data_IF_513765191379
#
_entry.id   IF_513765191379
#
_cell.length_a   1.000
_cell.length_b   1.000
_cell.length_c   1.000
_cell.angle_alpha   90.00
_cell.angle_beta   90.00
_cell.angle_gamma   90.00
#
_symmetry.space_group_name_H-M   'P 1'
#
loop_
_entity.id
_entity.type
_entity.pdbx_description
1 polymer ?
#
# COMPACT_ATOMS: atom_id res chain seq x y z
N UNK A 1 2.05 -13.70 30.93
CA UNK A 1 2.37 -13.92 29.41
C UNK A 1 3.59 -14.09 29.11
N UNK A 2 4.31 -14.93 28.40
CA UNK A 2 5.24 -15.48 27.47
C UNK A 2 6.38 -14.19 27.83
N UNK A 3 7.59 -14.25 28.12
CA UNK A 3 8.64 -13.13 28.36
C UNK A 3 8.50 -12.73 26.95
N UNK A 4 8.52 -14.09 25.81
CA UNK A 4 9.38 -13.43 24.41
C UNK A 4 8.17 -13.79 23.06
N UNK A 5 8.22 -13.39 22.24
CA UNK A 5 7.13 -13.84 21.12
C UNK A 5 8.19 -13.97 19.93
N UNK A 6 7.66 -14.97 18.77
CA UNK A 6 8.58 -14.86 17.22
C UNK A 6 7.85 -13.55 16.77
N UNK A 7 9.04 -13.43 15.88
CA UNK A 7 9.04 -12.43 15.39
C UNK A 7 10.11 -12.38 14.00
N UNK A 8 10.33 -12.06 12.72
CA UNK A 8 10.45 -11.89 11.51
C UNK A 8 11.42 -10.48 12.19
N UNK A 9 13.27 -10.87 11.78
CA UNK A 9 13.70 -9.81 12.10
C UNK A 9 14.96 -9.66 11.47
N UNK A 10 14.58 -8.48 11.18
CA UNK A 10 16.13 -8.30 9.99
C UNK A 10 17.58 -8.19 11.10
N UNK A 11 17.83 -9.35 11.56
CA UNK A 11 18.76 -9.41 12.39
C UNK A 11 20.52 -8.91 11.98
N UNK A 12 20.95 -8.89 10.56
CA UNK A 12 21.79 -8.85 10.12
C UNK A 12 21.46 -7.55 8.99
N UNK A 13 22.97 -7.26 8.66
CA UNK A 13 22.81 -6.44 7.19
C UNK A 13 22.88 -7.12 5.84
N UNK A 14 22.57 -8.01 5.71
CA UNK A 14 23.05 -9.03 4.63
C UNK A 14 21.89 -9.04 3.91
N UNK A 15 21.59 -9.97 2.94
CA UNK A 15 20.26 -10.45 2.63
C UNK A 15 18.98 -11.45 2.98
N UNK A 16 17.96 -11.13 3.65
CA UNK A 16 17.24 -12.04 4.05
C UNK A 16 16.55 -11.41 5.18
N UNK A 17 15.88 -12.13 6.02
CA UNK A 17 14.85 -11.73 7.48
C UNK A 17 14.87 -13.08 7.99
N UNK A 18 15.05 -13.15 9.51
CA UNK A 18 15.01 -14.33 10.14
C UNK A 18 13.84 -14.35 11.33
N UNK A 19 13.52 -15.62 11.46
CA UNK A 19 12.48 -16.03 12.32
C UNK A 19 13.49 -15.39 13.96
N UNK A 20 13.18 -15.32 15.01
CA UNK A 20 13.91 -15.18 16.20
C UNK A 20 12.84 -14.78 17.21
N UNK A 21 13.04 -15.31 18.36
CA UNK A 21 12.64 -14.92 19.65
C UNK A 21 12.68 -13.77 20.21
N UNK A 22 12.18 -12.76 20.62
CA UNK A 22 12.28 -11.14 20.81
C UNK A 22 11.27 -10.84 22.24
N UNK A 23 11.54 -9.80 22.87
CA UNK A 23 10.87 -9.45 24.16
C UNK A 23 9.53 -9.31 23.72
N UNK A 24 8.32 -9.32 24.08
CA UNK A 24 7.21 -8.84 23.86
C UNK A 24 6.88 -7.55 24.49
N UNK A 25 7.11 -6.69 23.27
CA UNK A 25 7.20 -4.90 23.69
C UNK A 25 6.24 -4.82 25.24
N UNK A 26 6.55 -4.14 25.50
CA UNK A 26 6.21 -2.96 26.92
C UNK A 26 5.20 -1.58 26.55
N UNK A 27 4.35 -1.65 26.62
CA UNK A 27 3.30 -0.36 26.38
C UNK A 27 3.53 0.98 27.11
N UNK A 28 3.40 2.00 26.84
CA UNK A 28 3.69 3.53 27.46
C UNK A 28 1.81 3.28 28.37
N UNK A 29 1.65 4.73 28.97
CA UNK A 29 0.57 4.96 28.98
C UNK A 29 -0.82 5.04 28.12
N UNK A 30 0.17 5.46 26.56
CA UNK A 30 -1.02 6.25 25.59
C UNK A 30 -0.89 5.14 24.71
N UNK A 31 -0.16 4.02 24.89
CA UNK A 31 0.32 2.70 23.77
C UNK A 31 -0.77 1.48 24.09
N UNK A 32 -1.16 0.85 22.90
CA UNK A 32 -1.65 -0.44 23.13
C UNK A 32 -0.89 -1.70 22.35
N UNK A 33 -1.47 -2.66 23.03
CA UNK A 33 -0.53 -4.18 22.67
C UNK A 33 -1.78 -4.38 22.13
N UNK A 34 -1.37 -5.43 20.55
CA UNK A 34 -2.04 -6.29 20.03
C UNK A 34 -1.15 -6.61 19.33
N UNK A 35 -2.80 -8.10 19.53
CA UNK A 35 -1.90 -9.64 19.18
C UNK A 35 -2.27 -9.65 17.68
N UNK A 36 -0.90 -9.93 17.24
CA UNK A 36 -1.41 -9.52 15.35
C UNK A 36 -2.09 -11.29 15.15
N UNK A 37 -3.08 -11.23 14.20
CA UNK A 37 -3.49 -12.06 13.68
C UNK A 37 -2.98 -12.82 12.18
N UNK A 38 -3.02 -11.99 11.35
CA UNK A 38 -2.89 -11.68 9.98
C UNK A 38 -1.55 -10.87 9.63
N UNK A 39 -0.84 -10.86 9.00
CA UNK A 39 0.34 -9.69 8.27
C UNK A 39 0.29 -10.12 6.63
N UNK A 40 0.54 -8.90 5.71
CA UNK A 40 0.87 -8.90 4.47
C UNK A 40 2.27 -8.21 3.93
N UNK A 41 2.67 -8.93 3.09
CA UNK A 41 4.23 -8.50 2.74
C UNK A 41 4.04 -7.69 1.60
N UNK A 42 4.79 -6.72 1.71
CA UNK A 42 5.00 -5.36 1.31
C UNK A 42 6.21 -5.22 0.13
N UNK A 43 5.90 -4.69 -1.01
CA UNK A 43 7.23 -4.01 -1.77
C UNK A 43 8.69 -3.67 -0.85
N UNK A 44 8.28 -2.90 -0.10
CA UNK A 44 9.20 -2.30 0.91
C UNK A 44 9.66 -3.36 1.77
N UNK A 45 9.06 -4.57 2.51
CA UNK A 45 9.30 -5.57 3.05
C UNK A 45 10.56 -6.34 1.65
N UNK A 46 10.31 -6.18 0.69
CA UNK A 46 11.24 -6.99 -0.42
C UNK A 46 12.99 -5.76 -0.41
N UNK A 47 12.52 -4.47 -0.65
CA UNK A 47 13.43 -3.89 -0.08
C UNK A 47 14.19 -4.31 1.16
N UNK A 48 13.87 -4.24 2.42
CA UNK A 48 14.83 -5.00 3.06
C UNK A 48 15.16 -6.03 3.11
N UNK A 49 14.18 -6.92 2.64
CA UNK A 49 15.07 -8.34 2.37
C UNK A 49 16.36 -8.93 1.58
N UNK A 50 16.04 -7.70 0.38
CA UNK A 50 17.43 -7.64 -0.59
C UNK A 50 18.43 -6.81 0.29
N UNK A 51 18.23 -5.77 1.43
CA UNK A 51 19.04 -5.30 1.70
C UNK A 51 19.96 -4.07 0.43
N UNK A 52 18.75 -3.79 -0.26
CA UNK A 52 19.34 -2.43 -1.26
C UNK A 52 19.51 -1.43 -0.22
N UNK A 53 20.45 -0.42 -0.96
CA UNK A 53 20.82 0.67 -1.03
C UNK A 53 19.42 1.68 -0.16
N UNK A 54 18.57 1.54 -0.55
CA UNK A 54 17.65 2.10 0.63
C UNK A 54 17.16 1.46 2.15
N UNK A 55 17.32 0.01 1.91
CA UNK A 55 16.47 -0.37 2.77
C UNK A 55 18.17 -0.12 4.26
N UNK A 56 19.45 -0.47 3.88
CA UNK A 56 20.93 0.31 4.28
C UNK A 56 20.81 1.63 4.84
N UNK A 57 20.05 2.90 4.17
CA UNK A 57 20.24 4.04 4.70
C UNK A 57 18.96 4.35 5.61
N UNK A 58 18.03 3.51 5.60
CA UNK A 58 16.55 3.90 6.38
C UNK A 58 16.19 2.57 7.18
N UNK A 59 17.00 1.48 7.65
CA UNK A 59 16.42 0.63 8.28
C UNK A 59 17.48 0.21 9.34
N UNK A 60 17.77 0.45 11.14
CA UNK A 60 18.47 -0.24 11.71
C UNK A 60 18.09 -1.51 11.58
N UNK A 61 19.46 -2.35 11.76
CA UNK A 61 19.77 -3.55 12.63
C UNK A 61 20.52 -4.01 13.50
N UNK A 62 19.53 -5.10 14.40
CA UNK A 62 18.52 -5.41 14.50
C UNK A 62 16.80 -4.68 14.20
N UNK A 63 15.98 -5.09 13.52
CA UNK A 63 14.76 -4.72 13.18
C UNK A 63 14.12 -5.76 13.18
N UNK A 64 12.62 -5.49 13.64
CA UNK A 64 11.73 -6.30 14.01
C UNK A 64 10.53 -5.83 12.56
N UNK A 65 10.86 -6.47 11.44
CA UNK A 65 9.91 -6.03 10.23
C UNK A 65 8.52 -5.70 10.26
N UNK A 66 7.74 -5.44 8.54
CA UNK A 66 6.28 -5.46 8.75
C UNK A 66 5.68 -4.65 8.94
N UNK A 67 4.91 -4.21 8.39
CA UNK A 67 4.14 -2.92 8.58
C UNK A 67 2.78 -2.52 8.30
N UNK A 68 2.13 -4.15 7.68
CA UNK A 68 0.55 -4.24 6.74
C UNK A 68 0.15 -5.38 8.27
N UNK A 69 -1.05 -5.08 8.74
CA UNK A 69 -1.36 -6.09 9.53
C UNK A 69 -2.81 -6.04 9.90
N UNK A 70 -3.52 -7.02 10.29
CA UNK A 70 -5.03 -7.41 11.12
C UNK A 70 -4.82 -7.77 12.73
N UNK A 71 -5.39 -7.60 13.84
CA UNK A 71 -5.29 -8.65 15.08
C UNK A 71 -5.94 -8.00 15.97
N UNK A 72 -5.96 -7.89 17.37
CA UNK A 72 -6.63 -7.74 18.78
C UNK A 72 -6.04 -6.52 19.33
N UNK A 73 -6.49 -6.61 19.95
CA UNK A 73 -5.92 -5.29 21.32
C UNK A 73 -6.29 -6.63 22.54
N UNK A 74 -5.12 -6.79 22.99
CA UNK A 74 -4.88 -7.36 24.47
C UNK A 74 -4.18 -6.86 25.81
N UNK A 75 -3.78 -5.64 25.50
CA UNK A 75 -3.27 -4.57 26.82
C UNK A 75 -3.18 -3.23 26.29
N UNK A 76 -4.34 -2.48 27.33
CA UNK A 76 -4.45 -1.02 26.77
C UNK A 76 -3.44 -0.50 28.02
N UNK A 77 -2.91 1.12 27.94
CA UNK A 77 -2.18 1.72 28.45
C UNK A 77 -3.02 2.56 29.33
N UNK A 78 -2.37 3.29 30.42
CA UNK A 78 -3.53 3.98 31.63
C UNK A 78 -4.33 5.48 31.19
N UNK A 79 -3.56 5.92 29.80
CA UNK A 79 -4.44 6.91 29.23
C UNK A 79 -5.42 6.66 27.96
N UNK A 80 -5.03 5.60 27.53
CA UNK A 80 -6.00 4.56 26.21
C UNK A 80 -7.69 4.79 26.33
N UNK A 81 -8.33 5.81 25.60
CA UNK A 81 -10.23 5.92 25.95
C UNK A 81 -10.56 5.29 24.64
N UNK A 82 -10.12 5.65 23.00
CA UNK A 82 -10.83 5.03 21.95
C UNK A 82 -10.90 3.34 21.73
N UNK A 83 -10.13 2.64 22.11
CA UNK A 83 -10.40 1.63 21.89
C UNK A 83 -10.11 0.15 23.38
N UNK A 84 -10.50 -0.66 23.60
CA UNK A 84 -10.68 -1.75 24.18
C UNK A 84 -9.93 -2.96 24.56
N UNK A 85 -9.95 -3.57 25.14
CA UNK A 85 -9.41 -4.91 25.10
C UNK A 85 -10.35 -5.78 24.63
N UNK A 86 -10.15 -6.83 24.01
CA UNK A 86 -10.83 -7.81 23.15
C UNK A 86 -11.30 -7.17 21.08
N UNK A 87 -10.78 -5.80 21.24
CA UNK A 87 -11.50 -5.14 19.99
C UNK A 87 -10.87 -5.55 18.85
N UNK A 88 -10.86 -5.65 18.05
CA UNK A 88 -10.93 -5.97 16.18
C UNK A 88 -9.59 -4.61 15.65
N UNK A 89 -8.80 -4.48 15.26
CA UNK A 89 -7.99 -3.45 14.58
C UNK A 89 -7.20 -3.59 13.53
N UNK A 90 -6.65 -2.85 13.20
CA UNK A 90 -5.74 -2.53 12.43
C UNK A 90 -5.00 -1.39 12.32
N UNK A 91 -3.97 -0.87 11.94
CA UNK A 91 -3.09 0.64 12.18
C UNK A 91 -2.46 1.44 11.42
N UNK A 92 -2.43 2.59 11.74
CA UNK A 92 -1.81 3.61 10.93
C UNK A 92 -0.49 3.10 10.80
N UNK A 93 0.87 2.61 10.22
CA UNK A 93 1.99 2.50 10.45
C UNK A 93 3.26 3.71 10.71
N UNK A 94 2.88 4.68 10.13
CA UNK A 94 3.43 6.17 10.77
C UNK A 94 3.17 6.82 11.83
N UNK A 95 3.90 6.37 12.53
CA UNK A 95 4.13 7.35 13.70
C UNK A 95 4.89 8.50 13.50
N UNK A 96 3.94 9.70 14.22
CA UNK A 96 4.06 11.29 13.42
C UNK A 96 4.62 11.84 14.98
N UNK A 97 5.21 12.68 14.80
CA UNK A 97 5.85 13.78 15.81
C UNK A 97 5.16 14.79 16.22
N UNK A 98 3.79 14.75 15.71
CA UNK A 98 2.94 16.07 15.89
C UNK A 98 3.53 17.01 16.45
N UNK A 99 4.53 17.81 15.93
CA UNK A 99 4.70 19.29 16.23
C UNK A 99 5.20 20.30 14.95
N UNK A 100 5.24 19.68 13.71
CA UNK A 100 5.54 20.29 12.77
C UNK A 100 4.19 21.56 12.26
N UNK A 101 4.55 22.19 11.33
CA UNK A 101 3.33 22.74 10.89
C UNK A 101 2.16 21.84 10.21
N UNK A 102 2.62 20.99 9.53
CA UNK A 102 1.94 19.84 8.86
C UNK A 102 0.81 19.11 9.58
N UNK A 103 1.46 18.70 10.46
CA UNK A 103 0.83 17.94 11.52
C UNK A 103 -0.15 18.46 12.54
N UNK A 104 0.18 19.49 12.80
CA UNK A 104 -0.58 20.56 13.88
C UNK A 104 -1.56 21.43 12.83
N UNK A 105 -1.30 21.06 11.55
CA UNK A 105 -2.64 21.71 11.09
C UNK A 105 -3.39 20.28 10.23
N UNK A 106 -3.45 19.30 10.81
CA UNK A 106 -3.98 17.78 10.53
C UNK A 106 -3.74 17.39 9.19
N UNK A 107 -2.42 17.84 8.79
CA UNK A 107 -1.45 16.78 7.66
C UNK A 107 -1.01 15.86 8.20
N UNK A 108 -1.31 15.16 8.86
CA UNK A 108 0.00 14.23 9.78
C UNK A 108 1.19 13.24 8.78
N UNK A 109 0.04 12.95 7.59
CA UNK A 109 1.00 11.92 6.80
C UNK A 109 2.03 12.62 6.08
N UNK A 110 2.05 14.21 6.07
CA UNK A 110 3.24 14.72 5.66
C UNK A 110 3.80 15.85 6.99
N UNK A 111 3.84 15.06 8.21
CA UNK A 111 4.69 15.18 8.97
C UNK A 111 6.37 15.40 8.43
N UNK A 112 7.29 15.81 8.90
CA UNK A 112 8.85 15.37 8.19
C UNK A 112 9.49 14.80 9.72
N UNK A 113 8.98 14.42 10.94
CA UNK A 113 9.18 13.57 12.03
C UNK A 113 8.80 12.32 12.09
N UNK A 114 8.21 11.83 10.86
CA UNK A 114 7.14 10.58 10.65
C UNK A 114 8.07 9.57 10.68
N UNK A 115 8.01 8.08 11.45
CA UNK A 115 8.54 7.02 11.75
C UNK A 115 7.70 6.00 11.26
N UNK A 116 7.82 4.85 10.28
CA UNK A 116 7.54 3.81 10.05
C UNK A 116 7.73 2.60 10.81
N UNK A 117 6.66 1.95 11.29
CA UNK A 117 6.75 0.48 12.01
C UNK A 117 7.48 -0.44 11.24
N UNK A 118 7.82 -1.10 11.04
CA UNK A 118 8.72 -2.26 10.18
C UNK A 118 10.11 -1.55 9.29
N UNK A 119 10.04 -0.07 9.27
CA UNK A 119 11.16 -0.05 9.02
C UNK A 119 12.32 0.33 9.50
N UNK A 120 12.24 1.74 10.52
CA UNK A 120 12.49 2.37 11.95
C UNK A 120 11.96 2.91 13.59
N UNK A 121 10.88 1.76 13.24
CA UNK A 121 10.21 1.18 14.36
C UNK A 121 10.21 0.02 14.27
N UNK A 122 10.21 -0.81 15.73
CA UNK A 122 9.66 -2.09 15.79
C UNK A 122 8.18 -2.77 14.74
N UNK A 123 8.12 -4.07 14.09
CA UNK A 123 7.05 -3.70 12.92
C UNK A 123 6.38 -4.83 13.80
N UNK A 124 5.49 -5.36 12.69
CA UNK A 124 4.03 -6.03 12.66
C UNK A 124 4.25 -7.54 12.57
N UNK A 125 5.31 -8.22 11.78
CA UNK A 125 6.28 -9.44 11.38
C UNK A 125 6.29 -10.08 12.78
N UNK A 126 5.53 -10.34 14.07
CA UNK A 126 5.69 -10.57 15.23
C UNK A 126 3.75 -11.22 15.50
N UNK A 127 4.06 -11.83 16.47
CA UNK A 127 3.15 -12.36 17.59
C UNK A 127 2.04 -11.18 18.13
N UNK A 128 2.83 -10.02 18.23
CA UNK A 128 2.21 -8.54 19.20
C UNK A 128 3.08 -7.46 18.45
N UNK A 129 2.29 -6.67 18.14
CA UNK A 129 2.87 -5.31 17.75
C UNK A 129 3.00 -3.72 18.86
N UNK A 130 2.90 -2.79 19.49
CA UNK A 130 2.55 -2.14 19.99
C UNK A 130 2.30 -0.98 19.20
N UNK A 131 1.58 0.29 19.26
CA UNK A 131 1.39 1.40 18.61
C UNK A 131 0.57 2.32 19.95
N UNK A 132 0.96 3.80 19.44
CA UNK A 132 -0.28 4.65 19.96
C UNK A 132 -1.48 4.46 19.93
N UNK A 133 -2.54 4.60 20.75
CA UNK A 133 -3.79 4.94 20.70
C UNK A 133 -4.04 5.53 19.10
N UNK A 134 -3.20 7.06 19.01
CA UNK A 134 -3.55 8.02 17.15
C UNK A 134 -3.98 7.01 16.17
N UNK A 135 -2.62 6.10 16.41
CA UNK A 135 -2.28 5.06 15.37
C UNK A 135 -3.04 4.28 15.29
N UNK A 136 -4.36 3.53 15.96
CA UNK A 136 -4.66 1.99 16.23
C UNK A 136 -6.33 2.60 15.64
N UNK A 137 -6.70 1.50 14.75
CA UNK A 137 -7.97 1.58 14.03
C UNK A 137 -8.41 0.62 14.30
N UNK A 138 -9.90 1.17 14.73
CA UNK A 138 -10.72 -0.17 15.32
C UNK A 138 -11.73 -0.64 14.14
N UNK A 139 -11.77 -1.80 13.79
CA UNK A 139 -12.30 -2.57 12.37
C UNK A 139 -13.51 -2.89 12.71
N UNK A 140 -14.62 -3.33 11.49
CA UNK A 140 -15.75 -3.97 12.10
C UNK A 140 -15.58 -5.30 12.51
N UNK A 141 -16.43 -6.01 13.23
CA UNK A 141 -16.42 -7.13 13.42
C UNK A 141 -16.31 -8.19 12.64
N UNK A 142 -17.15 -8.03 11.41
CA UNK A 142 -17.36 -8.85 10.53
C UNK A 142 -16.53 -8.40 8.99
N UNK A 143 -15.63 -7.55 8.97
CA UNK A 143 -14.56 -7.70 8.29
C UNK A 143 -13.19 -8.74 8.38
N UNK A 144 -13.08 -9.68 7.50
CA UNK A 144 -12.49 -10.45 7.48
C UNK A 144 -10.47 -10.03 7.66
N UNK A 145 -10.18 -11.17 8.42
CA UNK A 145 -8.69 -10.16 8.80
C UNK A 145 -7.90 -10.85 7.72
N UNK A 146 -8.00 -10.93 7.00
CA UNK A 146 -7.75 -11.10 5.92
C UNK A 146 -7.16 -9.69 4.93
N UNK A 147 -8.38 -9.43 4.55
CA UNK A 147 -8.41 -7.86 4.17
C UNK A 147 -8.00 -6.78 5.03
N UNK A 148 -8.30 -6.97 6.11
CA UNK A 148 -7.44 -6.06 7.86
C UNK A 148 -6.36 -5.84 7.37
N UNK A 149 -5.05 -7.15 7.21
CA UNK A 149 -4.21 -7.11 6.80
C UNK A 149 -3.80 -6.55 5.66
N UNK A 150 -4.21 -6.23 4.83
CA UNK A 150 -4.11 -5.16 3.13
C UNK A 150 -4.62 -3.70 3.39
N UNK A 151 -5.29 -3.50 4.62
CA UNK A 151 -5.81 -1.92 4.39
C UNK A 151 -4.40 -1.10 4.08
N UNK A 152 -3.08 -1.19 4.60
CA UNK A 152 -2.12 -0.30 4.78
C UNK A 152 -2.03 -0.09 3.02
N UNK A 153 -1.70 -0.89 2.13
CA UNK A 153 -1.90 -1.13 0.55
C UNK A 153 -2.91 -0.53 0.25
N UNK A 154 -4.13 -0.83 0.30
CA UNK A 154 -5.07 -0.14 -0.04
C UNK A 154 -5.54 0.89 0.17
N UNK A 155 -4.80 1.77 0.83
CA UNK A 155 -4.83 3.17 1.43
C UNK A 155 -4.83 3.78 0.81
N UNK A 156 -2.98 2.87 0.32
CA UNK A 156 -2.17 3.93 -1.01
C UNK A 156 -3.50 4.25 -2.14
N UNK A 157 -4.09 2.84 -2.49
CA UNK A 157 -4.58 2.62 -3.66
C UNK A 157 -6.18 3.79 -3.58
N UNK A 158 -6.48 4.08 -2.51
CA UNK A 158 -7.94 4.99 -1.92
C UNK A 158 -7.30 6.34 -2.24
N UNK A 159 -6.01 6.23 -1.81
CA UNK A 159 -6.03 8.09 -1.96
C UNK A 159 -5.17 8.39 -3.28
N UNK A 160 -4.46 7.76 -3.77
CA UNK A 160 -4.16 8.01 -5.27
C UNK A 160 -5.22 8.02 -6.54
N UNK A 161 -6.03 6.88 -6.19
CA UNK A 161 -7.50 7.40 -6.65
C UNK A 161 -8.41 8.48 -6.14
N UNK A 162 -8.86 9.19 -5.34
CA UNK A 162 -9.58 9.85 -4.90
C UNK A 162 -8.77 10.84 -4.93
N UNK A 163 -7.52 11.30 -5.03
CA UNK A 163 -7.20 12.42 -5.33
C UNK A 163 -7.47 13.61 -6.29
N UNK A 164 -7.97 12.93 -7.70
CA UNK A 164 -8.95 13.99 -8.18
C UNK A 164 -10.51 13.26 -8.17
N UNK A 165 -11.40 13.86 -8.92
CA UNK A 165 -12.24 13.22 -9.62
C UNK A 165 -12.47 12.20 -10.47
N UNK A 166 -13.22 11.39 -10.61
CA UNK A 166 -13.08 9.96 -11.26
C UNK A 166 -14.63 10.15 -11.78
N UNK A 167 -15.58 10.30 -11.39
CA UNK A 167 -17.18 10.23 -11.86
C UNK A 167 -17.36 10.74 -13.28
N UNK A 168 -17.48 9.59 -14.59
CA UNK A 168 -17.45 9.62 -15.64
C UNK A 168 -16.10 10.10 -16.59
N UNK A 169 -15.17 10.03 -15.55
CA UNK A 169 -13.49 10.16 -16.76
C UNK A 169 -12.64 8.79 -17.15
N UNK A 170 -11.95 8.82 -18.32
CA UNK A 170 -11.19 8.06 -18.62
C UNK A 170 -9.29 8.12 -17.91
N UNK A 171 -9.34 6.90 -16.97
CA UNK A 171 -8.29 6.30 -16.14
C UNK A 171 -7.41 5.86 -16.93
N UNK A 172 -5.75 5.82 -17.13
CA UNK A 172 -4.75 5.40 -17.72
C UNK A 172 -4.03 4.97 -15.95
N UNK A 173 -3.95 3.79 -15.92
CA UNK A 173 -2.90 3.11 -14.60
C UNK A 173 -2.10 2.87 -15.20
N UNK A 174 -0.87 3.31 -14.88
CA UNK A 174 0.45 2.96 -14.99
C UNK A 174 1.62 1.57 -14.39
N UNK A 175 1.39 0.26 -14.55
CA UNK A 175 2.08 -0.67 -13.20
C UNK A 175 0.35 -1.38 -12.89
N UNK A 176 0.23 -2.70 -12.88
CA UNK A 176 -0.42 -3.51 -12.65
C UNK A 176 0.06 -4.28 -11.36
N UNK A 177 0.56 -3.84 -10.60
CA UNK A 177 1.38 -4.84 -9.58
C UNK A 177 0.05 -4.33 -8.21
N UNK A 178 -0.18 -5.12 -7.08
CA UNK A 178 -1.23 -5.18 -6.36
C UNK A 178 -1.77 -3.91 -5.97
N UNK A 179 -1.22 -2.77 -5.73
CA UNK A 179 -1.60 -1.44 -5.61
C UNK A 179 -2.29 -0.64 -6.69
N UNK A 180 -1.35 -1.51 -8.22
CA UNK A 180 -2.18 -0.31 -9.22
C UNK A 180 -3.52 -1.11 -9.84
N UNK A 181 -3.59 -2.36 -9.04
CA UNK A 181 -5.22 -3.42 -9.45
C UNK A 181 -6.36 -2.86 -8.32
N UNK A 182 -5.75 -2.35 -7.46
CA UNK A 182 -6.60 -2.14 -6.14
C UNK A 182 -7.31 -0.45 -6.28
N UNK A 183 -6.01 0.12 -7.01
CA UNK A 183 -6.39 1.64 -7.49
C UNK A 183 -7.69 1.61 -8.40
N UNK A 184 -7.78 0.35 -9.57
CA UNK A 184 -8.20 0.03 -10.60
C UNK A 184 -9.86 0.08 -10.05
N UNK A 185 -9.72 -0.97 -9.34
CA UNK A 185 -10.70 -1.45 -8.47
C UNK A 185 -11.36 -0.18 -7.64
N UNK A 186 -10.97 0.17 -6.98
CA UNK A 186 -11.18 1.59 -6.30
C UNK A 186 -11.72 2.84 -7.40
N UNK A 187 -11.20 2.70 -8.44
CA UNK A 187 -11.81 4.03 -9.73
C UNK A 187 -12.96 3.27 -10.33
N UNK A 188 -13.24 2.31 -10.34
CA UNK A 188 -14.35 1.85 -10.77
C UNK A 188 -15.52 1.80 -10.08
N UNK A 189 -15.33 1.52 -8.75
CA UNK A 189 -16.65 1.88 -7.56
C UNK A 189 -16.65 3.18 -7.65
N UNK A 190 -15.62 3.70 -8.13
CA UNK A 190 -16.20 5.70 -7.71
C UNK A 190 -16.28 6.50 -8.54
N UNK A 191 -16.58 5.19 -9.90
CA UNK A 191 -17.72 5.47 -11.22
C UNK A 191 -17.04 5.87 -12.07
N UNK A 192 -15.56 5.47 -12.46
CA UNK A 192 -15.31 5.83 -13.71
C UNK A 192 -15.51 5.33 -15.18
N UNK A 193 -15.10 6.15 -15.90
CA UNK A 193 -16.35 5.47 -17.49
C UNK A 193 -15.20 4.55 -17.64
N UNK A 194 -13.73 4.76 -18.07
CA UNK A 194 -13.73 3.41 -18.76
C UNK A 194 -11.82 3.85 -17.78
N UNK A 195 -11.38 2.09 -17.95
CA UNK A 195 -10.09 2.31 -17.08
C UNK A 195 -8.97 1.30 -18.01
N UNK A 196 -7.80 1.77 -18.37
CA UNK A 196 -7.11 1.08 -18.73
C UNK A 196 -6.11 1.18 -18.05
N UNK A 197 -5.32 -0.53 -17.62
CA UNK A 197 -4.40 -0.75 -17.16
C UNK A 197 -3.13 -1.07 -17.87
N UNK A 198 -1.88 -0.73 -17.67
CA UNK A 198 -0.82 -1.06 -18.40
C UNK A 198 0.17 -1.77 -17.42
N UNK A 199 1.15 -3.13 -17.66
CA UNK A 199 2.23 -3.40 -17.20
C UNK A 199 2.93 -3.78 -18.37
N UNK A 200 4.08 -5.02 -18.20
CA UNK A 200 4.68 -5.57 -19.30
C UNK A 200 4.73 -7.16 -18.73
N UNK A 201 4.11 -7.39 -17.51
CA UNK A 201 3.70 -8.94 -17.29
C UNK A 201 2.55 -9.00 -17.40
N UNK A 202 2.45 -9.92 -18.19
CA UNK A 202 1.23 -10.75 -18.93
C UNK A 202 0.64 -10.91 -17.92
N UNK A 203 1.01 -11.84 -16.85
CA UNK A 203 0.29 -12.71 -15.43
C UNK A 203 -0.30 -11.49 -14.71
N UNK A 204 0.11 -10.38 -14.39
CA UNK A 204 -0.42 -9.40 -13.65
C UNK A 204 -1.49 -8.73 -14.61
N UNK A 205 -1.62 -8.53 -16.20
CA UNK A 205 -2.79 -7.91 -16.87
C UNK A 205 -3.61 -9.33 -16.93
N UNK A 206 -3.41 -10.35 -16.93
CA UNK A 206 -4.60 -11.23 -16.49
C UNK A 206 -5.06 -11.32 -14.86
N UNK A 207 -4.21 -10.81 -14.43
CA UNK A 207 -4.66 -11.17 -12.44
C UNK A 207 -5.79 -9.13 -12.48
N UNK A 208 -5.18 -8.67 -13.19
CA UNK A 208 -6.13 -7.41 -13.08
C UNK A 208 -7.52 -7.84 -13.88
N UNK A 209 -7.49 -8.28 -15.02
CA UNK A 209 -8.84 -8.65 -15.86
C UNK A 209 -9.90 -9.33 -14.78
N UNK A 210 -9.09 -10.55 -13.84
CA UNK A 210 -10.27 -11.01 -12.75
C UNK A 210 -10.79 -10.27 -11.77
N UNK A 211 -9.76 -9.79 -11.25
CA UNK A 211 -10.23 -8.51 -9.89
C UNK A 211 -11.67 -7.62 -10.46
N UNK A 212 -10.77 -6.78 -11.48
CA UNK A 212 -11.87 -5.56 -12.25
C UNK A 212 -12.31 -6.32 -13.56
N UNK A 213 -13.51 -6.44 -13.38
CA UNK A 213 -14.40 -6.63 -14.34
C UNK A 213 -14.58 -5.31 -15.70
N UNK A 214 -14.34 -5.92 -16.70
CA UNK A 214 -14.41 -4.60 -17.57
C UNK A 214 -12.72 -3.74 -17.66
N UNK A 215 -12.46 -4.12 -16.93
CA UNK A 215 -11.06 -3.36 -17.22
C UNK A 215 -10.12 -3.44 -18.70
N UNK A 216 -9.63 -2.48 -19.31
CA UNK A 216 -8.75 -3.06 -20.61
C UNK A 216 -7.06 -2.91 -19.98
N UNK A 217 -6.77 -3.91 -20.42
CA UNK A 217 -5.20 -3.99 -20.05
C UNK A 217 -4.10 -4.14 -21.39
N UNK A 218 -3.22 -3.65 -21.20
CA UNK A 218 -2.19 -3.19 -22.78
C UNK A 218 -0.88 -3.73 -22.09
N UNK A 219 -0.72 -4.70 -22.69
CA UNK A 219 1.21 -5.17 -22.64
C UNK A 219 1.51 -4.07 -23.32
N UNK A 220 2.40 -2.93 -22.78
CA UNK A 220 2.93 -2.36 -23.47
C UNK A 220 4.41 -2.57 -24.22
N UNK A 221 4.67 -3.83 -24.18
CA UNK A 221 5.84 -4.68 -25.00
C UNK A 221 5.09 -5.50 -26.33
N UNK A 222 4.21 -5.48 -26.56
CA UNK A 222 3.60 -5.91 -28.03
C UNK A 222 2.35 -5.09 -28.37
N UNK A 223 2.07 -3.78 -27.70
CA UNK A 223 0.56 -3.02 -28.69
C UNK A 223 1.12 -1.27 -27.97
N UNK A 224 0.90 -0.68 -28.99
CA UNK A 224 1.48 0.87 -28.65
C UNK A 224 -0.01 1.55 -27.61
N UNK A 225 -0.02 1.79 -26.74
CA UNK A 225 -1.24 2.23 -25.75
C UNK A 225 -1.69 3.41 -26.97
N UNK A 226 -1.52 4.41 -27.60
CA UNK A 226 -2.33 5.25 -28.71
C UNK A 226 -3.32 4.20 -29.34
N UNK A 227 -2.89 3.31 -29.87
CA UNK A 227 -3.63 2.03 -30.64
C UNK A 227 -5.07 1.42 -29.46
N UNK A 228 -4.28 1.30 -28.36
CA UNK A 228 -5.47 0.75 -27.46
C UNK A 228 -6.50 1.63 -26.82
N UNK A 229 -6.02 3.14 -27.00
CA UNK A 229 -6.84 4.33 -26.54
C UNK A 229 -8.08 4.57 -27.47
N UNK A 230 -7.47 3.72 -28.77
CA UNK A 230 -8.52 4.20 -29.66
C UNK A 230 -9.79 3.13 -29.81
N UNK A 231 -8.86 1.95 -29.40
CA UNK A 231 -9.61 0.42 -29.37
C UNK A 231 -10.71 0.69 -28.88
N UNK A 232 -10.27 1.59 -27.34
CA UNK A 232 -11.80 1.43 -26.62
C UNK A 232 -12.38 2.45 -26.57
N UNK A 233 -12.11 3.85 -27.56
CA UNK A 233 -13.10 4.58 -28.05
C UNK A 233 -12.58 5.66 -27.52
N UNK A 234 -11.29 5.98 -26.77
CA UNK A 234 -10.65 6.78 -26.13
C UNK A 234 -9.78 7.88 -27.04
N UNK A 235 -10.69 9.11 -27.61
CA UNK A 235 -9.89 9.77 -28.83
C UNK A 235 -8.95 11.12 -28.70
N UNK A 236 -9.24 11.63 -27.30
CA UNK A 236 -8.72 13.06 -27.33
C UNK A 236 -7.51 12.78 -26.13
N UNK A 237 -7.20 11.46 -25.61
CA UNK A 237 -6.82 11.08 -24.33
C UNK A 237 -7.30 11.01 -23.26
N UNK A 238 -6.54 10.12 -21.55
CA UNK A 238 -7.13 10.40 -20.71
C UNK A 238 -7.34 11.52 -19.67
N UNK A 239 -8.04 11.03 -19.31
CA UNK A 239 -8.71 12.48 -17.87
C UNK A 239 -7.64 12.22 -16.95
N UNK A 240 -7.55 11.33 -16.14
CA UNK A 240 -6.78 10.97 -14.94
C UNK A 240 -5.53 10.17 -15.18
N UNK A 241 -4.69 9.86 -14.93
CA UNK A 241 -3.30 8.89 -14.92
C UNK A 241 -2.97 8.38 -13.31
N UNK A 242 -2.95 7.48 -12.77
CA UNK A 242 -2.28 7.29 -11.94
C UNK A 242 -0.93 6.60 -12.08
N UNK A 243 -0.15 6.97 -11.89
CA UNK A 243 1.36 6.76 -12.42
C UNK A 243 2.03 5.20 -10.89
N UNK A 244 2.06 4.00 -11.07
CA UNK A 244 2.27 3.30 -9.82
C UNK A 244 3.24 2.64 -10.61
N UNK A 245 3.87 2.85 -11.87
CA UNK A 245 4.88 1.96 -12.04
C UNK A 245 6.67 2.64 -11.33
N UNK A 246 6.48 3.37 -11.07
CA UNK A 246 8.02 4.20 -11.04
C UNK A 246 8.66 4.34 -12.10
N UNK A 247 8.41 3.51 -13.77
CA UNK A 247 9.16 3.36 -14.49
C UNK A 247 9.19 4.43 -15.38
N UNK A 248 10.34 5.05 -16.09
CA UNK A 248 10.89 6.45 -16.68
C UNK A 248 9.63 6.36 -18.10
N UNK A 249 10.03 5.09 -19.10
CA UNK A 249 9.19 4.81 -20.07
C UNK A 249 7.16 4.87 -19.98
N UNK A 250 6.90 4.36 -18.85
CA UNK A 250 5.21 4.09 -18.61
C UNK A 250 5.04 5.91 -18.52
N UNK A 251 5.82 6.40 -17.56
CA UNK A 251 5.51 7.49 -17.18
C UNK A 251 5.81 8.93 -18.27
N UNK A 252 6.21 8.77 -19.52
CA UNK A 252 6.65 9.48 -20.54
C UNK A 252 5.25 9.20 -21.31
N UNK A 253 5.02 7.91 -21.92
CA UNK A 253 3.74 7.37 -22.92
C UNK A 253 2.37 7.84 -21.65
N UNK A 254 2.59 8.01 -20.27
CA UNK A 254 1.14 8.28 -19.80
C UNK A 254 1.25 10.23 -19.70
N UNK A 255 2.50 10.95 -19.88
CA UNK A 255 2.52 12.32 -20.45
C UNK A 255 1.62 12.72 -21.41
N UNK A 256 2.67 11.35 -22.89
CA UNK A 256 2.01 12.15 -24.56
C UNK A 256 0.24 11.48 -24.59
N UNK A 257 -0.24 10.58 -23.77
CA UNK A 257 -1.66 10.31 -23.15
C UNK A 257 -2.54 10.64 -22.84
N UNK A 258 -2.36 11.60 -21.83
CA UNK A 258 -3.53 12.36 -21.45
C UNK A 258 -3.88 13.71 -22.36
N UNK A 259 -5.39 13.87 -22.15
CA UNK A 259 -5.77 15.08 -22.85
C UNK A 259 -4.85 16.23 -22.16
N UNK A 260 -5.72 17.51 -22.84
CA UNK A 260 -5.35 18.73 -22.27
C UNK A 260 -5.89 19.48 -21.02
N UNK A 261 -5.13 19.72 -20.05
CA UNK A 261 -5.91 19.62 -18.89
C UNK A 261 -5.57 18.96 -17.90
N UNK A 262 -5.52 17.83 -17.95
CA UNK A 262 -5.59 15.91 -17.64
C UNK A 262 -4.78 16.43 -16.00
N UNK A 263 -5.10 15.27 -15.30
CA UNK A 263 -4.67 15.32 -13.96
C UNK A 263 -3.32 13.91 -13.62
N UNK A 264 -2.50 14.10 -13.13
CA UNK A 264 -1.72 13.21 -12.67
C UNK A 264 -1.30 12.63 -11.29
N UNK A 265 -2.20 11.58 -10.63
CA UNK A 265 -1.38 11.47 -9.24
C UNK A 265 -0.11 10.62 -9.28
N UNK A 266 0.80 10.20 -8.63
CA UNK A 266 2.44 9.51 -8.72
C UNK A 266 2.43 9.09 -7.58
N UNK A 267 2.38 7.71 -7.74
CA UNK A 267 2.83 6.69 -6.37
C UNK A 267 3.81 5.78 -6.59
N UNK A 268 3.93 5.54 -7.96
CA UNK A 268 5.00 4.99 -8.11
C UNK A 268 6.55 5.69 -8.04
N UNK A 269 7.68 4.94 -7.22
CA UNK A 269 8.43 5.58 -7.02
C UNK A 269 9.71 4.80 -8.14
N UNK A 270 10.21 6.26 -8.49
CA UNK A 270 11.87 5.56 -9.55
C UNK A 270 12.65 5.07 -8.90
N UNK A 271 13.24 4.05 -8.95
CA UNK A 271 14.85 3.85 -8.77
C UNK A 271 15.80 3.93 -9.02
N UNK A 272 15.77 5.05 -9.74
CA UNK A 272 16.64 6.26 -10.17
C UNK A 272 15.97 7.42 -10.51
N UNK A 273 16.76 8.48 -10.74
CA UNK A 273 16.21 9.51 -11.10
C UNK A 273 16.23 9.50 -12.83
N UNK A 274 14.99 10.27 -13.27
CA UNK A 274 15.11 10.34 -14.99
C UNK A 274 14.91 11.79 -15.61
N UNK A 275 15.10 12.27 -16.32
CA UNK A 275 14.73 13.52 -17.12
C UNK A 275 12.86 13.24 -17.18
N UNK A 276 12.22 14.53 -17.15
CA UNK A 276 11.44 15.60 -17.35
C UNK A 276 11.20 16.27 -18.51
N UNK A 277 9.97 15.88 -19.44
CA UNK A 277 9.75 16.86 -20.71
C UNK A 277 8.79 18.34 -20.17
N UNK A 278 9.23 19.16 -18.97
CA UNK A 278 8.65 20.11 -18.09
C UNK A 278 8.01 21.21 -19.71
N UNK A 279 8.41 20.90 -20.79
CA UNK A 279 7.27 21.55 -22.22
C UNK A 279 6.23 20.87 -22.12
N UNK A 280 6.24 19.53 -22.30
CA UNK A 280 4.89 18.81 -22.83
C UNK A 280 3.96 19.10 -21.51
N UNK A 281 4.50 19.19 -20.24
CA UNK A 281 3.30 19.63 -18.98
C UNK A 281 2.87 20.74 -18.97
N UNK A 282 3.67 21.49 -19.60
CA UNK A 282 3.62 23.49 -19.30
C UNK A 282 1.85 23.02 -20.71
N UNK A 283 2.47 22.97 -22.11
CA UNK A 283 2.19 22.69 -23.08
C UNK A 283 0.43 22.29 -23.14
N UNK A 284 0.56 21.00 -22.01
CA UNK A 284 -0.60 20.16 -21.86
C UNK A 284 -1.69 20.49 -20.76
N UNK A 285 -0.91 21.68 -19.96
CA UNK A 285 -1.38 22.31 -18.91
C UNK A 285 -2.00 21.19 -17.83
N UNK A 286 -1.28 20.27 -17.38
CA UNK A 286 -1.22 18.89 -16.53
C UNK A 286 -1.46 19.43 -15.35
N UNK A 287 -2.13 18.48 -14.29
CA UNK A 287 -1.62 18.86 -12.52
C UNK A 287 -1.07 17.45 -13.02
N UNK A 288 -0.05 17.58 -11.69
CA UNK A 288 0.92 16.51 -11.28
C UNK A 288 0.81 16.21 -9.92
N UNK A 289 0.41 15.33 -8.92
CA UNK A 289 0.33 15.49 -7.54
C UNK A 289 1.02 14.22 -6.91
N UNK A 290 2.16 14.18 -6.26
CA UNK A 290 2.75 13.45 -5.74
C UNK A 290 2.30 12.72 -4.51
N UNK A 291 1.96 11.38 -4.15
CA UNK A 291 1.21 10.85 -3.20
C UNK A 291 1.82 10.20 -2.51
N UNK A 292 2.24 10.48 -1.22
CA UNK A 292 2.66 10.12 -0.20
C UNK A 292 1.87 9.24 1.13
N UNK A 293 2.24 7.81 1.04
CA UNK A 293 1.16 7.06 1.89
C UNK A 293 -0.25 6.97 1.76
N UNK A 294 -0.99 7.48 3.01
CA UNK A 294 -2.48 7.71 3.11
C UNK A 294 -2.45 9.11 3.73
N UNK A 295 -3.96 9.51 3.40
CA UNK A 295 -4.16 10.71 4.13
C UNK A 295 -4.81 10.30 5.39
N UNK A 296 -3.68 10.48 6.42
CA UNK A 296 -4.23 10.20 7.84
C UNK A 296 -5.23 11.32 8.31
N UNK A 297 -6.83 10.76 8.89
CA UNK A 297 -7.27 9.59 8.81
C UNK A 297 -8.14 9.57 8.15
N UNK A 298 -8.53 10.30 7.11
CA UNK A 298 -9.22 10.11 6.20
C UNK A 298 -9.95 9.37 5.36
N UNK A 299 -8.23 8.98 4.56
CA UNK A 299 -8.71 7.73 3.61
C UNK A 299 -8.66 6.51 4.22
N UNK A 300 -8.71 6.50 5.62
CA UNK A 300 -8.70 5.09 6.16
C UNK A 300 -10.62 5.00 6.04
N UNK A 301 -11.30 6.36 6.82
CA UNK A 301 -12.56 5.76 6.84
C UNK A 301 -13.45 5.80 5.63
N UNK A 302 -12.50 6.34 4.27
CA UNK A 302 -13.28 6.62 3.03
C UNK A 302 -13.06 4.92 2.84
N UNK A 303 -11.77 4.21 2.75
CA UNK A 303 -11.87 2.89 2.52
C UNK A 303 -12.26 1.97 2.85
N UNK A 304 -12.78 2.16 4.44
CA UNK A 304 -13.48 1.45 5.30
C UNK A 304 -15.05 1.48 4.59
N UNK A 305 -15.58 2.71 4.74
CA UNK A 305 -16.88 3.08 4.01
C UNK A 305 -17.15 2.42 2.41
N UNK A 306 -16.33 2.12 1.58
CA UNK A 306 -15.75 1.78 0.43
C UNK A 306 -16.39 -0.17 0.46
N UNK A 307 -15.78 -0.36 1.55
CA UNK A 307 -15.80 -2.11 1.65
C UNK A 307 -17.09 -2.33 2.24
N UNK A 308 -17.88 -1.57 3.16
CA UNK A 308 -18.93 -1.89 3.79
C UNK A 308 -19.79 -1.77 2.28
N UNK A 309 -19.74 -0.63 1.27
CA UNK A 309 -20.56 -0.67 0.44
C UNK A 309 -20.51 -1.72 -0.76
N UNK A 310 -19.24 -2.55 -0.65
CA UNK A 310 -19.16 -3.55 -1.46
C UNK A 310 -18.13 -3.81 -2.34
N UNK A 311 -17.12 -2.68 -2.13
CA UNK A 311 -15.55 -2.80 -3.01
C UNK A 311 -15.27 -4.15 -1.99
N UNK A 312 -15.04 -5.39 -2.80
CA UNK A 312 -14.92 -6.42 -3.02
C UNK A 312 -12.92 -6.62 -3.08
N UNK A 313 -12.35 -7.23 -2.29
CA UNK A 313 -10.70 -7.37 -2.95
C UNK A 313 -10.35 -8.43 -2.08
N UNK A 314 -11.34 -9.86 -2.32
CA UNK A 314 -10.79 -10.69 -1.67
C UNK A 314 -9.70 -11.35 -2.27
N UNK A 315 -9.78 -11.58 -3.67
CA UNK A 315 -9.05 -12.31 -5.01
C UNK A 315 -7.79 -11.70 -5.16
N UNK A 316 -7.70 -10.20 -4.59
CA UNK A 316 -6.50 -10.14 -4.53
C UNK A 316 -5.38 -10.66 -3.71
N UNK A 317 -5.66 -11.12 -2.63
CA UNK A 317 -4.76 -12.05 -1.88
C UNK A 317 -5.01 -13.28 -2.71
N UNK A 318 -3.73 -13.75 -3.33
CA UNK A 318 -3.44 -15.13 -3.89
C UNK A 318 -2.62 -16.39 -2.85
N UNK A 319 -2.13 -15.70 -1.97
CA UNK A 319 -1.29 -16.61 -1.22
C UNK A 319 -1.72 -16.49 -0.02
N UNK A 320 -1.68 -17.13 0.92
CA UNK A 320 -1.65 -17.66 2.48
C UNK A 320 -0.89 -18.51 3.24
N UNK A 321 0.39 -18.26 4.42
CA UNK A 321 0.97 -18.93 4.63
C UNK A 321 1.19 -18.96 6.30
N UNK A 322 1.30 -20.20 6.68
CA UNK A 322 2.08 -19.46 8.11
C UNK A 322 3.06 -18.89 8.42
N UNK A 323 3.43 -18.10 9.07
CA UNK A 323 4.40 -16.85 9.26
C UNK A 323 6.16 -18.12 9.25
N UNK A 324 5.98 -19.24 9.88
CA UNK A 324 6.95 -20.43 9.78
C UNK A 324 7.28 -20.33 8.25
N UNK A 325 6.24 -20.49 7.25
CA UNK A 325 7.08 -20.47 6.12
C UNK A 325 7.16 -19.34 5.28
N UNK A 326 7.45 -18.04 6.23
CA UNK A 326 7.93 -16.77 5.94
C UNK A 326 8.85 -16.84 4.39
N UNK A 327 9.55 -18.09 4.49
CA UNK A 327 11.05 -17.94 3.58
C UNK A 327 10.07 -18.34 2.16
N UNK A 328 8.92 -18.96 2.25
CA UNK A 328 8.63 -19.61 0.82
C UNK A 328 7.70 -18.39 0.42
N UNK A 329 7.36 -17.73 1.50
CA UNK A 329 6.47 -16.64 1.33
C UNK A 329 6.92 -15.22 0.43
N UNK A 330 7.88 -15.28 0.84
CA UNK A 330 8.97 -13.99 0.47
C UNK A 330 9.28 -14.86 -1.29
N UNK A 331 10.06 -15.90 -1.77
CA UNK A 331 10.38 -16.49 -2.55
C UNK A 331 9.54 -16.00 -3.62
N UNK A 332 7.92 -16.80 -3.33
CA UNK A 332 6.99 -16.46 -3.79
C UNK A 332 6.62 -14.55 -4.35
N UNK A 333 6.81 -13.76 -3.47
CA UNK A 333 7.17 -12.43 -3.73
C UNK A 333 7.97 -12.31 -4.82
N UNK A 334 9.45 -12.75 -4.73
CA UNK A 334 10.06 -12.65 -5.76
C UNK A 334 10.33 -13.04 -7.31
N UNK A 335 9.21 -14.27 -7.17
CA UNK A 335 8.79 -14.63 -8.56
C UNK A 335 8.07 -13.63 -9.22
N UNK A 336 7.00 -12.85 -8.31
CA UNK A 336 6.78 -11.55 -9.33
C UNK A 336 5.44 -11.77 -9.60
N UNK A 337 4.83 -12.99 -9.49
CA UNK A 337 3.37 -13.60 -10.17
C UNK A 337 2.32 -13.76 -8.97
N UNK A 338 2.22 -12.72 -7.93
CA UNK A 338 1.70 -13.44 -7.09
C UNK A 338 0.94 -11.55 -6.92
N UNK A 339 -0.37 -11.92 -6.24
CA UNK A 339 -1.46 -10.31 -5.74
C UNK A 339 -0.73 -10.05 -4.44
N UNK A 340 -1.70 -10.33 -3.50
CA UNK A 340 -1.22 -9.80 -1.74
C UNK A 340 -0.67 -11.17 -1.15
N UNK A 341 0.23 -11.27 -0.23
CA UNK A 341 0.50 -12.63 0.67
C UNK A 341 0.58 -12.52 1.63
N UNK A 342 -0.38 -13.32 2.29
CA UNK A 342 -0.31 -13.36 3.79
C UNK A 342 -0.13 -14.28 4.10
N UNK A 343 0.86 -13.63 5.82
CA UNK A 343 1.29 -14.76 6.91
C UNK A 343 0.47 -14.71 8.00
N UNK A 344 0.14 -15.86 8.90
CA UNK A 344 -0.77 -16.41 9.55
C UNK A 344 -0.25 -16.57 10.68
N UNK A 345 -0.33 -15.61 11.73
CA UNK A 345 0.32 -15.62 13.14
C UNK A 345 -0.52 -16.60 14.45
N UNK A 346 -1.26 -16.56 13.88
CA UNK A 346 -2.35 -17.41 15.01
C UNK A 346 -1.88 -19.04 15.20
N UNK A 347 -1.15 -19.53 16.19
CA UNK A 347 -1.16 -21.24 16.35
C UNK A 347 -2.33 -21.48 16.45
#
# INVERSE_FOLDING_TARGET
MPQTMKALVKAKSEVGIWMEDVPIPTIKPNEVLIKVHKTSICGTDMHIYKWDPWAQANVPVPMVTGHEYGGEVVEIGSTVRRVQVGQRVSGEGHVVGNVSRNARSGRWHLDPDTKGIGVNLPGAFAEYVRLPEFNVIPLPDDLPMDIAAILDPLGNAVHTALTFDLVGEDILITGAGPIGIMSAAVAAKAGARRIVITDINNWRLNFAKKIVPGIHTVDVTKESLKDAMKSVGIQEGFDVGFEMSGAEPAFEQMIDTMIMGGNIAMLGLPSKPFPLDVGKVVLKALTMRGIYGRQMYDTWYKMLAMIDSGLDLEDIITHRFESQQYQEAFDVMLGGECGKVILNWND
#
